data_IF_650166474264
#
_entry.id   IF_650166474264
#
_cell.length_a   1.000
_cell.length_b   1.000
_cell.length_c   1.000
_cell.angle_alpha   90.00
_cell.angle_beta   90.00
_cell.angle_gamma   90.00
#
_symmetry.space_group_name_H-M   'P 1'
#
loop_
_entity.id
_entity.type
_entity.pdbx_description
1 polymer ?
#
# COMPACT_ATOMS: atom_id res chain seq x y z
N UNK A 1 26.03 -8.38 -16.74
CA UNK A 1 24.68 -7.95 -16.82
C UNK A 1 24.19 -7.75 -17.96
N UNK A 2 22.84 -8.74 -18.59
CA UNK A 2 22.96 -8.60 -19.73
C UNK A 2 21.54 -7.43 -19.75
N UNK A 3 21.20 -6.69 -20.43
CA UNK A 3 20.37 -5.36 -20.81
C UNK A 3 19.18 -6.32 -21.50
N UNK A 4 18.26 -6.39 -20.75
CA UNK A 4 16.85 -6.99 -22.14
C UNK A 4 16.52 -5.78 -23.13
N UNK A 5 16.77 -6.47 -24.16
CA UNK A 5 16.28 -5.18 -24.78
C UNK A 5 14.74 -5.13 -25.30
N UNK A 6 13.57 -4.27 -24.99
CA UNK A 6 12.81 -4.10 -24.64
C UNK A 6 12.40 -4.20 -26.64
N UNK A 7 11.61 -5.31 -26.82
CA UNK A 7 10.93 -5.65 -28.46
C UNK A 7 9.89 -4.75 -28.58
N UNK A 8 10.53 -3.25 -29.14
CA UNK A 8 9.84 -2.26 -30.02
C UNK A 8 8.44 -2.37 -30.31
N UNK A 9 8.57 -3.87 -31.32
CA UNK A 9 7.74 -4.14 -32.22
C UNK A 9 5.76 -4.88 -30.92
N UNK A 10 6.43 -5.07 -29.74
CA UNK A 10 5.07 -5.35 -28.83
C UNK A 10 4.58 -4.21 -28.56
N UNK A 11 5.12 -2.78 -28.66
CA UNK A 11 4.42 -2.01 -27.69
C UNK A 11 3.61 -1.04 -29.14
N UNK A 12 4.51 -1.17 -30.60
CA UNK A 12 3.86 -0.70 -31.10
C UNK A 12 2.14 -1.35 -31.64
N UNK A 13 2.32 -2.41 -31.53
CA UNK A 13 1.44 -3.21 -31.96
C UNK A 13 0.25 -2.89 -31.08
N UNK A 14 0.52 -2.75 -29.50
CA UNK A 14 -0.75 -2.14 -29.04
C UNK A 14 -1.09 -1.24 -28.72
N UNK A 15 -0.36 0.02 -29.15
CA UNK A 15 -0.61 1.61 -29.58
C UNK A 15 -1.56 1.37 -30.62
N UNK A 16 -1.17 0.73 -31.70
CA UNK A 16 -2.34 0.47 -32.87
C UNK A 16 -3.58 -0.07 -32.84
N UNK A 17 -3.49 -0.60 -31.67
CA UNK A 17 -5.21 -1.92 -31.24
C UNK A 17 -5.61 -0.70 -30.09
N UNK A 18 -4.97 0.15 -29.28
CA UNK A 18 -5.42 0.73 -28.32
C UNK A 18 -6.37 1.88 -28.56
N UNK A 19 -5.88 3.00 -29.60
CA UNK A 19 -6.10 4.15 -30.07
C UNK A 19 -6.85 4.15 -31.09
N UNK A 20 -7.57 3.20 -31.76
CA UNK A 20 -8.87 3.53 -32.51
C UNK A 20 -9.73 2.85 -31.46
N UNK A 21 -9.92 1.69 -30.68
CA UNK A 21 -10.61 1.49 -29.36
C UNK A 21 -10.94 2.71 -28.73
N UNK A 22 -9.97 3.18 -28.16
CA UNK A 22 -10.10 4.17 -27.30
C UNK A 22 -10.85 5.18 -28.62
N UNK A 23 -10.94 5.62 -29.38
CA UNK A 23 -11.31 6.45 -30.44
C UNK A 23 -12.86 5.78 -30.76
N UNK A 24 -12.83 4.54 -30.51
CA UNK A 24 -14.73 4.40 -30.88
C UNK A 24 -15.63 4.78 -29.26
N UNK A 25 -15.00 4.56 -28.12
CA UNK A 25 -15.47 5.05 -26.97
C UNK A 25 -15.03 6.38 -26.67
N UNK A 26 -15.41 7.12 -27.24
CA UNK A 26 -14.71 9.08 -26.63
C UNK A 26 -15.18 8.75 -25.58
N UNK A 27 -16.85 9.20 -24.91
CA UNK A 27 -16.97 9.25 -23.82
C UNK A 27 -15.96 8.72 -22.14
N UNK A 28 -16.07 7.44 -22.55
CA UNK A 28 -15.87 6.98 -21.81
C UNK A 28 -13.77 6.87 -21.82
N UNK A 29 -13.13 7.03 -22.87
CA UNK A 29 -11.95 7.63 -22.77
C UNK A 29 -11.66 8.78 -22.06
N UNK A 30 -12.58 10.06 -22.24
CA UNK A 30 -12.24 11.54 -21.38
C UNK A 30 -12.80 11.16 -20.26
N UNK A 31 -13.39 10.13 -20.29
CA UNK A 31 -13.58 10.33 -18.36
C UNK A 31 -12.18 9.72 -17.71
N UNK A 32 -11.88 8.63 -18.08
CA UNK A 32 -10.85 8.15 -17.51
C UNK A 32 -9.23 8.80 -17.70
N UNK A 33 -9.47 9.65 -18.57
CA UNK A 33 -8.01 10.27 -18.89
C UNK A 33 -8.28 11.37 -18.06
N UNK A 34 -8.92 12.24 -17.51
CA UNK A 34 -9.27 13.09 -16.62
C UNK A 34 -9.81 12.22 -15.38
N UNK A 35 -10.50 11.29 -14.86
CA UNK A 35 -10.71 11.17 -13.74
C UNK A 35 -9.33 9.98 -13.32
N UNK A 36 -8.49 9.30 -13.80
CA UNK A 36 -7.48 9.32 -13.67
C UNK A 36 -5.97 10.06 -13.30
N UNK A 37 -5.74 11.20 -13.33
CA UNK A 37 -4.99 12.10 -12.97
C UNK A 37 -3.98 11.54 -12.03
N UNK A 38 -4.77 11.61 -10.87
CA UNK A 38 -4.55 11.39 -10.08
C UNK A 38 -3.40 10.01 -9.52
N UNK A 39 -3.74 8.93 -10.60
CA UNK A 39 -2.67 7.91 -10.61
C UNK A 39 -1.85 8.14 -11.73
N UNK A 40 -1.79 9.18 -12.71
CA UNK A 40 -0.60 9.85 -13.40
C UNK A 40 0.47 10.42 -12.59
N UNK A 41 -0.84 11.65 -11.53
CA UNK A 41 0.71 11.78 -10.59
C UNK A 41 1.22 10.59 -9.66
N UNK A 42 0.54 10.00 -9.12
CA UNK A 42 1.20 8.64 -8.56
C UNK A 42 2.33 7.97 -9.40
N UNK A 43 2.02 7.84 -11.05
CA UNK A 43 3.26 7.07 -11.47
C UNK A 43 4.35 8.16 -12.11
N UNK A 44 3.94 9.42 -11.82
CA UNK A 44 5.39 10.06 -11.42
C UNK A 44 6.23 10.57 -10.57
N UNK A 45 5.33 10.75 -9.34
CA UNK A 45 5.82 11.08 -8.00
C UNK A 45 6.49 9.92 -7.46
N UNK A 46 5.94 8.37 -7.92
CA UNK A 46 6.31 7.31 -7.05
C UNK A 46 7.63 7.19 -7.77
N UNK A 47 8.89 7.25 -6.24
CA UNK A 47 10.56 6.89 -6.79
C UNK A 47 10.31 5.65 -6.12
N UNK A 48 9.64 4.72 -5.83
CA UNK A 48 10.03 3.19 -5.38
C UNK A 48 10.24 2.35 -6.89
N UNK A 49 11.16 1.55 -7.01
CA UNK A 49 11.58 0.77 -8.00
C UNK A 49 10.43 -0.17 -8.12
N UNK A 50 9.36 -0.84 -7.13
CA UNK A 50 8.77 -1.93 -7.71
C UNK A 50 7.20 -1.34 -8.00
N UNK A 51 7.31 0.07 -8.13
CA UNK A 51 6.00 0.98 -8.30
C UNK A 51 4.67 0.64 -7.64
N UNK A 52 4.84 0.57 -6.28
CA UNK A 52 3.83 0.62 -5.41
C UNK A 52 2.52 1.57 -5.32
N UNK A 53 2.98 2.59 -5.12
CA UNK A 53 1.82 3.84 -5.56
C UNK A 53 1.12 4.14 -6.44
N UNK A 54 1.12 3.57 -7.65
CA UNK A 54 0.43 3.70 -8.57
C UNK A 54 0.15 2.47 -8.97
N UNK A 55 0.46 1.14 -7.98
CA UNK A 55 -0.77 0.06 -8.13
C UNK A 55 -2.23 0.34 -7.40
N UNK A 56 -1.76 0.99 -5.93
CA UNK A 56 -3.02 1.04 -5.24
C UNK A 56 -3.29 2.40 -5.50
N UNK A 57 -2.82 3.42 -5.81
CA UNK A 57 -3.64 4.59 -5.85
C UNK A 57 -4.60 4.06 -7.45
N UNK A 58 -4.00 3.70 -8.52
CA UNK A 58 -4.71 3.11 -9.66
C UNK A 58 -5.56 2.39 -9.26
N UNK A 59 -5.27 1.68 -8.63
CA UNK A 59 -6.49 0.43 -8.42
C UNK A 59 -8.12 1.40 -8.15
N UNK A 60 -7.75 2.17 -6.76
CA UNK A 60 -8.65 2.82 -5.86
C UNK A 60 -9.34 3.84 -6.97
N UNK A 61 -8.30 4.47 -7.35
CA UNK A 61 -9.06 5.43 -8.62
C UNK A 61 -9.82 5.26 -9.57
N UNK A 62 -9.38 4.36 -9.82
CA UNK A 62 -10.19 3.24 -10.90
C UNK A 62 -11.60 3.01 -10.76
N UNK A 63 -11.77 2.25 -9.00
CA UNK A 63 -13.01 2.07 -8.78
C UNK A 63 -13.78 3.32 -8.43
N UNK A 64 -13.16 4.66 -8.16
CA UNK A 64 -13.80 5.67 -8.42
C UNK A 64 -13.95 6.43 -9.68
N UNK A 65 -13.58 6.16 -10.45
CA UNK A 65 -14.70 6.31 -11.83
C UNK A 65 -15.32 5.47 -12.21
N UNK A 66 -15.17 4.39 -11.73
CA UNK A 66 -16.21 3.27 -12.43
C UNK A 66 -17.99 3.83 -12.34
N UNK A 67 -18.80 4.36 -11.11
CA UNK A 67 -19.96 4.73 -11.48
C UNK A 67 -20.77 5.26 -12.03
N UNK A 68 -19.27 6.29 -12.18
CA UNK A 68 -19.71 7.24 -13.92
C UNK A 68 -19.38 6.61 -15.03
N UNK A 69 -18.56 5.35 -15.62
CA UNK A 69 -18.49 4.89 -16.50
C UNK A 69 -19.71 4.29 -17.07
N UNK A 70 -20.20 3.13 -15.60
CA UNK A 70 -21.52 2.41 -16.32
C UNK A 70 -22.61 3.52 -16.26
N UNK A 71 -22.68 4.98 -15.44
CA UNK A 71 -23.75 5.78 -15.60
C UNK A 71 -23.90 6.07 -17.71
N UNK A 72 -22.57 6.44 -17.86
CA UNK A 72 -22.16 6.70 -19.29
C UNK A 72 -22.45 5.70 -20.20
N UNK A 73 -22.47 4.88 -19.76
CA UNK A 73 -22.70 3.18 -20.40
C UNK A 73 -24.22 2.83 -20.38
N UNK A 74 -24.64 3.27 -19.91
CA UNK A 74 -26.33 2.96 -19.52
C UNK A 74 -27.19 4.14 -20.44
N UNK A 75 -27.06 5.48 -19.95
CA UNK A 75 -27.69 6.56 -20.28
C UNK A 75 -27.20 6.88 -21.73
N UNK A 76 -26.88 6.74 -23.21
CA UNK A 76 -26.30 7.01 -24.42
C UNK A 76 -24.96 7.59 -23.66
N UNK A 77 -23.84 6.93 -24.75
CA UNK A 77 -22.46 6.71 -24.79
C UNK A 77 -22.17 8.11 -25.49
N UNK A 78 -22.53 9.71 -24.86
CA UNK A 78 -22.63 10.81 -25.58
C UNK A 78 -21.43 11.97 -25.12
N UNK A 79 -21.15 12.52 -25.92
CA UNK A 79 -20.05 13.22 -24.89
C UNK A 79 -21.03 14.47 -24.09
N UNK A 80 -22.09 14.68 -24.22
CA UNK A 80 -22.94 15.73 -23.07
C UNK A 80 -22.92 15.00 -22.15
N UNK A 81 -23.35 13.66 -22.19
CA UNK A 81 -23.71 12.88 -20.95
C UNK A 81 -22.19 13.21 -20.31
N UNK A 82 -21.07 13.01 -20.82
CA UNK A 82 -19.37 12.99 -19.94
C UNK A 82 -19.07 14.86 -19.67
N UNK A 83 -19.78 15.34 -20.34
CA UNK A 83 -19.72 16.78 -19.71
C UNK A 83 -20.71 17.26 -18.77
N UNK A 84 -21.83 16.52 -18.47
CA UNK A 84 -22.95 16.66 -17.21
C UNK A 84 -21.91 16.25 -16.14
N UNK A 85 -21.35 14.95 -16.39
CA UNK A 85 -20.36 14.27 -14.94
C UNK A 85 -19.47 15.32 -14.80
N UNK A 86 -18.35 15.55 -15.51
CA UNK A 86 -17.50 17.27 -15.35
C UNK A 86 -18.04 18.21 -14.39
N UNK A 87 -19.38 18.60 -14.57
CA UNK A 87 -19.77 19.51 -14.67
C UNK A 87 -20.58 19.99 -12.87
N UNK A 88 -20.37 18.51 -12.28
CA UNK A 88 -21.06 17.92 -11.31
C UNK A 88 -19.69 18.41 -10.26
N UNK A 89 -19.80 18.97 -9.04
CA UNK A 89 -18.77 19.32 -8.14
C UNK A 89 -18.77 17.80 -7.35
N UNK A 90 -19.82 17.11 -7.07
CA UNK A 90 -19.95 15.55 -6.25
C UNK A 90 -18.79 14.64 -7.54
N UNK A 91 -18.73 14.30 -8.79
CA UNK A 91 -18.48 13.48 -9.46
C UNK A 91 -17.05 13.81 -9.58
N UNK A 92 -16.36 14.70 -9.15
CA UNK A 92 -15.34 15.00 -9.12
C UNK A 92 -14.68 14.77 -7.08
N UNK A 93 -15.32 14.73 -6.43
CA UNK A 93 -15.24 14.49 -5.23
C UNK A 93 -15.02 13.31 -5.12
N UNK A 94 -15.94 12.34 -5.65
CA UNK A 94 -16.07 10.62 -5.49
C UNK A 94 -14.80 10.40 -6.03
N UNK A 95 -14.94 10.63 -7.60
CA UNK A 95 -13.34 10.10 -8.34
C UNK A 95 -12.32 10.22 -7.22
N UNK A 96 -11.85 11.66 -6.72
CA UNK A 96 -11.14 12.22 -6.03
C UNK A 96 -10.46 11.61 -5.08
N UNK A 97 -11.43 11.56 -4.10
CA UNK A 97 -11.54 10.95 -2.48
C UNK A 97 -10.86 9.29 -2.63
N UNK A 98 -11.60 8.76 -3.94
CA UNK A 98 -11.48 7.46 -3.93
C UNK A 98 -9.62 7.37 -4.46
N UNK A 99 -9.00 8.25 -4.97
CA UNK A 99 -7.17 8.40 -4.58
C UNK A 99 -7.06 8.85 -3.78
N UNK A 100 -7.21 9.47 -3.16
CA UNK A 100 -7.26 10.19 -1.93
C UNK A 100 -6.66 8.79 -0.77
N UNK A 101 -8.02 7.83 -1.14
CA UNK A 101 -7.73 7.09 0.65
C UNK A 101 -6.54 5.88 -0.42
N UNK A 102 -6.49 5.42 -1.89
CA UNK A 102 -5.25 4.84 -2.38
C UNK A 102 -4.02 5.49 -1.77
N UNK A 103 -3.92 6.66 -1.74
CA UNK A 103 -2.61 7.63 -1.19
C UNK A 103 -2.36 7.30 0.56
N UNK A 104 -3.37 6.93 1.04
CA UNK A 104 -4.26 7.21 2.47
C UNK A 104 -3.21 5.19 2.99
N UNK A 105 -3.86 4.84 1.93
CA UNK A 105 -3.43 3.23 2.02
C UNK A 105 -1.67 3.30 1.67
N UNK A 106 -1.13 3.42 0.67
CA UNK A 106 0.45 3.94 0.39
C UNK A 106 1.06 3.96 1.40
N UNK A 107 0.90 5.36 1.94
CA UNK A 107 1.56 5.61 3.58
C UNK A 107 0.91 5.15 4.38
N UNK A 108 0.08 4.68 4.62
CA UNK A 108 -0.45 4.08 5.77
C UNK A 108 0.06 2.84 6.35
N UNK A 109 -0.05 1.82 5.29
CA UNK A 109 0.45 0.32 5.47
C UNK A 109 1.69 0.21 6.22
N UNK A 110 2.39 0.99 5.76
CA UNK A 110 4.20 0.54 5.57
C UNK A 110 4.31 0.82 7.26
N UNK A 111 4.39 1.73 7.72
CA UNK A 111 4.59 2.45 9.28
C UNK A 111 3.54 1.14 9.88
N UNK A 112 2.23 0.83 9.98
CA UNK A 112 1.46 -0.05 10.50
C UNK A 112 1.76 -1.30 10.49
N UNK A 113 2.45 -1.96 9.83
CA UNK A 113 3.26 -3.29 9.71
C UNK A 113 4.67 -3.04 10.22
N UNK A 114 5.09 -2.26 10.37
CA UNK A 114 6.48 -1.65 10.63
C UNK A 114 6.14 -1.98 12.07
N UNK A 115 4.70 -1.05 12.53
CA UNK A 115 4.65 -0.85 14.40
C UNK A 115 4.39 -2.28 14.78
N UNK A 116 3.22 -3.00 13.49
CA UNK A 116 2.87 -4.65 14.52
C UNK A 116 4.05 -5.61 14.64
N UNK A 117 5.49 -5.34 13.68
CA UNK A 117 6.90 -6.08 13.67
C UNK A 117 7.12 -5.99 14.96
N UNK A 118 7.53 -4.39 15.28
CA UNK A 118 8.39 -4.26 16.38
C UNK A 118 7.53 -4.66 17.80
N UNK A 119 6.20 -4.32 17.77
CA UNK A 119 5.29 -5.66 18.93
C UNK A 119 5.35 -6.85 18.90
N UNK A 120 5.54 -7.35 17.96
CA UNK A 120 5.65 -9.06 17.83
C UNK A 120 7.13 -9.00 17.96
N UNK A 121 8.34 -8.63 18.15
CA UNK A 121 9.75 -8.75 18.54
C UNK A 121 9.62 -7.85 20.04
N UNK A 122 9.43 -7.48 20.32
CA UNK A 122 8.90 -7.25 22.16
C UNK A 122 8.51 -8.11 22.45
N UNK A 123 7.20 -8.97 21.81
CA UNK A 123 6.78 -10.17 23.20
C UNK A 123 7.32 -11.31 23.16
N UNK A 124 8.44 -11.32 21.40
CA UNK A 124 9.26 -12.63 21.10
C UNK A 124 10.04 -12.81 22.62
N UNK A 125 11.53 -11.48 22.51
CA UNK A 125 12.43 -10.63 23.73
C UNK A 125 11.70 -10.86 25.11
N UNK A 126 10.44 -11.06 25.18
CA UNK A 126 10.14 -11.16 26.54
C UNK A 126 9.50 -12.48 27.07
N UNK A 127 8.79 -13.16 26.31
CA UNK A 127 9.03 -14.86 26.46
C UNK A 127 10.18 -15.27 26.53
N UNK A 128 11.15 -15.01 25.56
CA UNK A 128 12.84 -15.61 25.63
C UNK A 128 13.55 -15.12 26.93
N UNK A 129 13.01 -14.07 27.21
CA UNK A 129 13.63 -13.31 28.81
C UNK A 129 13.43 -14.24 30.03
N UNK A 130 11.95 -14.52 30.10
CA UNK A 130 11.28 -15.35 31.23
C UNK A 130 11.84 -16.90 30.89
N UNK A 131 11.91 -17.35 29.78
CA UNK A 131 12.76 -18.77 29.49
C UNK A 131 14.02 -18.63 30.05
N UNK A 132 14.72 -17.57 30.15
CA UNK A 132 15.79 -17.74 30.67
C UNK A 132 15.84 -17.90 31.98
N UNK A 133 14.93 -16.52 32.93
CA UNK A 133 14.72 -16.42 33.96
C UNK A 133 14.74 -17.99 34.60
N UNK A 134 13.56 -18.90 34.00
CA UNK A 134 12.98 -20.32 34.27
C UNK A 134 14.47 -21.16 34.10
N UNK A 135 15.26 -21.65 33.68
CA UNK A 135 16.34 -21.91 33.57
C UNK A 135 17.71 -21.88 34.29
N UNK A 136 17.68 -20.44 34.72
CA UNK A 136 18.59 -20.08 36.26
C UNK A 136 18.15 -20.38 37.36
N UNK A 137 16.71 -20.41 37.30
CA UNK A 137 16.40 -21.04 38.63
C UNK A 137 16.40 -22.82 38.64
N UNK A 138 16.27 -22.98 37.48
CA UNK A 138 16.45 -24.73 37.35
C UNK A 138 17.64 -25.57 37.79
N UNK A 139 18.79 -24.48 36.57
CA UNK A 139 20.12 -25.28 37.24
C UNK A 139 21.00 -24.81 37.43
N UNK A 140 20.85 -23.67 38.35
CA UNK A 140 21.64 -22.49 38.79
C UNK A 140 22.17 -21.56 37.76
N UNK A 141 22.82 -20.62 38.89
CA UNK A 141 23.82 -19.18 37.85
C UNK A 141 24.82 -19.88 37.02
N UNK A 142 25.46 -20.75 36.87
CA UNK A 142 26.59 -21.41 35.82
C UNK A 142 25.58 -21.20 34.70
N UNK A 143 24.22 -22.04 34.28
CA UNK A 143 24.07 -21.44 32.57
C UNK A 143 23.78 -20.52 32.45
N UNK A 144 23.55 -19.16 33.37
CA UNK A 144 23.10 -18.07 33.14
C UNK A 144 24.59 -17.05 31.82
N UNK A 145 25.86 -17.71 31.52
CA UNK A 145 26.38 -16.93 30.64
C UNK A 145 26.35 -15.03 30.76
N UNK A 146 26.78 -14.57 29.79
CA UNK A 146 26.80 -13.00 29.92
C UNK A 146 25.58 -12.05 30.45
N UNK A 147 24.42 -13.00 30.87
CA UNK A 147 23.15 -12.11 30.99
C UNK A 147 23.01 -11.76 32.51
N UNK A 148 23.67 -12.09 33.41
CA UNK A 148 24.17 -11.26 34.64
C UNK A 148 24.95 -10.61 34.85
N UNK A 149 25.98 -10.80 34.24
CA UNK A 149 27.17 -10.48 33.91
C UNK A 149 27.35 -8.41 33.83
N UNK A 150 26.49 -8.38 32.87
CA UNK A 150 26.59 -6.79 32.27
C UNK A 150 25.16 -5.81 32.44
N UNK A 151 24.14 -6.46 33.15
CA UNK A 151 22.64 -5.99 33.45
C UNK A 151 22.57 -6.01 35.13
N UNK A 152 23.19 -6.02 36.20
CA UNK A 152 22.64 -5.87 37.61
C UNK A 152 21.38 -6.75 37.89
N UNK A 153 21.06 -7.45 37.29
CA UNK A 153 20.12 -8.55 37.59
C UNK A 153 19.74 -8.07 38.67
N UNK A 154 18.35 -9.12 39.23
CA UNK A 154 18.52 -9.11 40.92
C UNK A 154 19.47 -10.87 41.47
N UNK A 155 20.34 -10.40 42.29
CA UNK A 155 20.72 -11.87 42.61
C UNK A 155 20.24 -13.27 43.04
N UNK A 156 20.41 -14.23 42.27
CA UNK A 156 19.76 -15.34 42.53
C UNK A 156 19.80 -15.81 44.02
N UNK A 157 18.42 -15.63 45.25
CA UNK A 157 18.19 -16.24 46.00
C UNK A 157 17.69 -15.08 46.68
N UNK A 158 17.43 -13.92 46.63
CA UNK A 158 16.72 -12.76 47.40
C UNK A 158 15.03 -13.16 47.26
N UNK A 159 14.34 -13.49 47.75
CA UNK A 159 12.89 -13.34 47.93
C UNK A 159 12.64 -12.55 47.95
N UNK A 160 11.10 -11.70 46.94
CA UNK A 160 10.96 -10.89 46.73
C UNK A 160 10.25 -10.26 48.28
N UNK A 161 10.91 -9.51 49.14
CA UNK A 161 10.18 -8.94 50.34
C UNK A 161 9.03 -7.73 49.84
N UNK A 162 7.90 -8.05 50.05
CA UNK A 162 6.77 -7.18 50.44
C UNK A 162 5.45 -7.16 49.53
N UNK A 163 4.39 -8.02 50.19
CA UNK A 163 2.94 -7.39 49.53
C UNK A 163 2.49 -5.82 49.40
#
# INVERSE_FOLDING_TARGET
MARKKKKKGGALTLILLIIPAALIVLPTTILFTVGMIPTIVAYIADRDPDKSAPITVGGLNFCGCMPFAIDLWKHQHTIGAAAKIFADPLAWLVMYSAAAVGWGLYYGIPPLVAGMEVARAEKRVEVLKQKKVALVQEWGPDVAGDYFDESGGPEPGTEPEGA
#
